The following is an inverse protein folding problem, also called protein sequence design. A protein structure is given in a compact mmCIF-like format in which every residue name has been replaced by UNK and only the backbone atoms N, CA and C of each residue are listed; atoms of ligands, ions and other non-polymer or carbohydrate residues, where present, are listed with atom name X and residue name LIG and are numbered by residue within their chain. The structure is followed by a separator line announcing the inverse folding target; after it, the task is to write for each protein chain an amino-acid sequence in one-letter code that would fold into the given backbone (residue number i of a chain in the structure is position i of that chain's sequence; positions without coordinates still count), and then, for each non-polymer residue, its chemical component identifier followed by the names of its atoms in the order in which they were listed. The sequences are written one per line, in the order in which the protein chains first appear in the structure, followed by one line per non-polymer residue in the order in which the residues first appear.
data_IF_983321908085
#
_entry.id   IF_983321908085
#
_cell.length_a   1.000
_cell.length_b   1.000
_cell.length_c   1.000
_cell.angle_alpha   90.00
_cell.angle_beta   90.00
_cell.angle_gamma   90.00
#
_symmetry.space_group_name_H-M   'P 1'
#
loop_
_entity.id
_entity.type
_entity.pdbx_description
1 polymer ?
#
# COMPACT_ATOMS: atom_id res chain seq x y z
N UNK A 1 19.81 -6.24 9.61
CA UNK A 1 18.64 -5.50 8.80
C UNK A 1 18.02 -5.21 9.83
N UNK A 2 18.31 -3.56 9.32
CA UNK A 2 17.56 -2.48 10.75
C UNK A 2 16.08 -2.75 11.15
N UNK A 3 15.57 -2.15 11.83
CA UNK A 3 13.63 -2.20 12.35
C UNK A 3 13.07 -1.80 11.31
N UNK A 4 12.66 -1.77 10.41
CA UNK A 4 11.62 -1.14 8.93
C UNK A 4 10.60 -0.88 9.75
N UNK A 5 9.94 -0.29 9.51
CA UNK A 5 8.36 0.07 9.42
C UNK A 5 7.61 -0.71 8.28
N UNK A 6 6.89 -1.50 8.61
CA UNK A 6 5.68 -2.08 7.78
C UNK A 6 4.11 -1.00 8.48
N UNK A 7 3.41 -0.31 7.15
CA UNK A 7 2.43 0.21 7.10
C UNK A 7 1.52 0.04 6.17
N UNK A 8 0.36 -0.09 6.76
CA UNK A 8 -0.83 -0.84 5.68
C UNK A 8 -2.17 0.76 5.70
N UNK A 9 -1.71 1.04 4.23
CA UNK A 9 -1.85 2.56 3.77
C UNK A 9 -3.44 2.78 2.74
N UNK A 10 -4.58 3.57 3.62
CA UNK A 10 -5.74 3.31 2.64
C UNK A 10 -5.60 4.61 2.19
N UNK A 11 -6.22 4.59 0.82
CA UNK A 11 -5.82 5.79 -0.11
C UNK A 11 -7.57 6.36 -1.10
N UNK A 12 -8.10 7.20 -0.60
CA UNK A 12 -9.23 7.67 -1.13
C UNK A 12 -8.61 9.11 -2.09
N UNK A 13 -9.38 8.42 -3.59
CA UNK A 13 -8.99 9.50 -4.43
C UNK A 13 -10.32 10.01 -4.80
N UNK A 14 -10.66 11.13 -5.04
CA UNK A 14 -11.82 12.15 -5.59
C UNK A 14 -11.37 12.01 -6.96
N UNK A 15 -10.72 11.57 -8.03
CA UNK A 15 -10.58 11.84 -9.18
C UNK A 15 -10.70 9.79 -9.72
N UNK A 16 -11.46 9.76 -10.66
CA UNK A 16 -11.51 8.35 -11.27
C UNK A 16 -10.98 8.09 -12.64
N UNK A 17 -10.75 9.32 -13.51
CA UNK A 17 -10.34 9.23 -14.79
C UNK A 17 -9.52 8.30 -14.89
N UNK A 18 -10.20 7.47 -16.19
CA UNK A 18 -8.79 6.44 -16.71
C UNK A 18 -7.09 7.19 -16.89
N UNK A 19 -6.74 8.09 -16.90
CA UNK A 19 -5.72 8.64 -17.20
C UNK A 19 -4.75 8.88 -15.40
N UNK A 20 -5.77 9.14 -14.87
CA UNK A 20 -5.36 9.34 -13.30
C UNK A 20 -5.17 8.49 -12.72
N UNK A 21 -6.10 7.20 -13.01
CA UNK A 21 -5.40 5.70 -12.62
C UNK A 21 -4.29 4.89 -12.73
N UNK A 22 -4.22 4.91 -14.10
CA UNK A 22 -3.03 4.76 -14.84
C UNK A 22 -1.99 5.35 -14.37
N UNK A 23 -2.21 6.76 -14.41
CA UNK A 23 -0.58 7.24 -13.39
C UNK A 23 -0.45 7.10 -12.04
N UNK A 24 -1.30 6.89 -11.19
CA UNK A 24 -1.52 6.34 -10.31
C UNK A 24 -0.75 4.52 -10.10
N UNK A 25 -1.40 3.73 -11.24
CA UNK A 25 -0.62 2.02 -11.11
C UNK A 25 0.63 2.28 -11.40
N UNK A 26 1.48 3.36 -12.19
CA UNK A 26 2.64 3.67 -12.87
C UNK A 26 3.45 4.26 -12.19
N UNK A 27 2.88 4.50 -11.26
CA UNK A 27 3.68 5.31 -9.65
C UNK A 27 3.81 4.19 -8.84
N UNK A 28 2.86 3.62 -8.51
CA UNK A 28 2.67 2.66 -7.40
C UNK A 28 3.71 1.47 -7.48
N UNK A 29 3.84 1.06 -9.06
CA UNK A 29 4.57 -0.33 -9.83
C UNK A 29 5.54 -0.01 -9.39
N UNK A 30 6.23 1.23 -9.40
CA UNK A 30 7.45 1.67 -9.79
C UNK A 30 8.44 1.67 -8.33
N UNK A 31 7.81 2.10 -7.35
CA UNK A 31 7.79 1.68 -6.24
C UNK A 31 8.22 0.72 -5.39
N UNK A 32 9.72 0.11 -5.20
CA UNK A 32 9.96 -0.52 -4.32
C UNK A 32 9.69 -1.04 -3.14
N UNK A 33 9.09 -0.06 -2.39
CA UNK A 33 8.91 0.23 -0.51
C UNK A 33 7.15 -0.09 -0.96
N UNK A 34 6.35 -0.38 -2.06
CA UNK A 34 4.96 -1.18 -1.83
C UNK A 34 5.21 -2.51 -2.35
N UNK A 35 4.74 -3.02 -1.32
CA UNK A 35 4.81 -4.47 -1.29
C UNK A 35 3.45 -4.87 -1.84
N UNK A 36 2.64 -4.44 -1.44
CA UNK A 36 1.13 -4.26 -2.32
C UNK A 36 0.20 -3.63 -2.38
N UNK A 37 -0.77 -3.39 -3.65
CA UNK A 37 -1.65 -2.22 -3.75
C UNK A 37 -2.80 -3.11 -4.29
N UNK A 38 -4.32 -3.02 -3.56
CA UNK A 38 -5.02 -3.57 -4.14
C UNK A 38 -6.34 -2.61 -4.04
N UNK A 39 -7.08 -2.74 -5.18
CA UNK A 39 -8.26 -1.62 -5.36
C UNK A 39 -9.49 -2.47 -4.40
N UNK A 40 -10.06 -1.45 -3.65
CA UNK A 40 -11.12 -2.27 -2.86
C UNK A 40 -12.40 -1.65 -3.18
N UNK A 41 -13.31 -2.27 -2.46
CA UNK A 41 -14.95 -2.18 -2.84
C UNK A 41 -15.60 -1.37 -1.18
N UNK A 42 -14.38 -1.09 -0.56
CA UNK A 42 -14.36 -0.34 1.13
C UNK A 42 -14.76 0.51 1.29
N UNK A 43 -14.25 1.70 2.30
CA UNK A 43 -14.27 2.86 2.65
C UNK A 43 -13.29 3.61 1.83
N UNK A 44 -11.92 2.78 1.35
CA UNK A 44 -10.50 3.48 0.66
C UNK A 44 -10.81 2.58 -1.14
N UNK A 45 -10.80 3.58 -1.60
CA UNK A 45 -10.17 2.76 -3.11
C UNK A 45 -9.13 1.91 -3.18
N UNK A 46 -8.25 2.08 -2.95
CA UNK A 46 -7.05 1.50 -2.61
C UNK A 46 -5.93 1.30 -1.01
N UNK A 47 -5.71 -0.46 -1.19
CA UNK A 47 -5.65 -0.77 -0.05
C UNK A 47 -3.89 -1.05 -0.12
N UNK A 48 -2.84 -0.06 0.52
CA UNK A 48 -1.45 -0.49 0.60
C UNK A 48 -0.66 -1.26 1.21
N UNK A 49 0.34 -2.22 1.26
CA UNK A 49 1.43 -2.47 2.15
C UNK A 49 2.62 -1.80 2.19
N UNK A 50 3.26 -0.92 2.55
CA UNK A 50 4.41 -0.44 2.38
C UNK A 50 5.69 -0.36 3.84
N UNK A 51 6.69 -0.55 3.48
CA UNK A 51 7.83 -0.92 3.82
C UNK A 51 9.10 0.13 4.28
N UNK A 52 9.57 1.12 5.08
CA UNK A 52 9.73 1.68 5.12
C UNK A 52 11.54 1.57 6.42
N UNK A 53 12.48 2.59 6.44
CA UNK A 53 13.65 2.19 7.32
C UNK A 53 13.36 2.51 8.66
N UNK A 54 12.37 3.99 8.80
CA UNK A 54 11.47 4.07 10.21
C UNK A 54 10.42 5.21 9.84
N UNK A 55 10.54 6.13 11.29
CA UNK A 55 9.22 6.96 10.78
C UNK A 55 9.55 7.80 9.61
N UNK A 56 10.91 8.50 10.04
CA UNK A 56 11.19 9.63 9.18
C UNK A 56 10.96 9.58 7.37
N UNK A 57 11.92 7.91 7.46
CA UNK A 57 11.52 7.77 5.81
C UNK A 57 10.10 7.29 5.60
N UNK A 58 9.23 6.90 6.48
CA UNK A 58 7.88 6.77 5.98
C UNK A 58 6.97 7.74 5.96
N UNK A 59 7.40 8.83 6.54
CA UNK A 59 6.70 10.38 6.39
C UNK A 59 7.73 11.16 4.85
N UNK A 60 8.53 10.71 5.24
CA UNK A 60 8.65 11.53 3.54
C UNK A 60 8.14 10.90 2.44
N UNK A 61 8.30 8.98 2.28
CA UNK A 61 7.79 8.83 1.41
C UNK A 61 6.26 9.23 1.25
N UNK A 62 5.54 9.14 2.15
CA UNK A 62 4.15 10.04 2.13
C UNK A 62 3.75 10.73 1.25
N UNK A 63 5.12 12.30 1.78
CA UNK A 63 5.03 13.36 1.32
C UNK A 63 5.40 13.43 0.17
N UNK A 64 6.23 12.63 -0.90
CA UNK A 64 7.08 13.20 -1.98
C UNK A 64 6.47 12.02 -3.02
N UNK A 65 6.14 11.10 -2.43
CA UNK A 65 5.22 9.66 -3.39
C UNK A 65 3.54 9.87 -3.07
N UNK A 66 2.84 9.70 -2.03
CA UNK A 66 1.79 9.40 -1.68
C UNK A 66 0.73 10.41 -1.96
N UNK A 67 1.34 11.43 -1.43
CA UNK A 67 0.32 12.95 -1.41
C UNK A 67 0.55 13.45 -2.84
N UNK A 68 1.44 12.77 -3.80
CA UNK A 68 1.67 13.70 -5.36
C UNK A 68 1.10 12.31 -6.25
N UNK A 69 0.25 11.35 -5.64
CA UNK A 69 -0.63 10.62 -6.40
C UNK A 69 -1.64 11.16 -6.91
N UNK A 70 -2.30 11.34 -8.40
CA UNK A 70 -3.29 12.29 -8.48
C UNK A 70 -4.94 11.89 -8.34
N UNK A 71 -5.67 13.64 -7.97
CA UNK A 71 -6.38 12.98 -7.30
C UNK A 71 -6.50 12.48 -6.12
N UNK A 72 -5.62 12.21 -5.01
CA UNK A 72 -5.35 11.81 -3.64
C UNK A 72 -6.06 13.15 -3.01
N UNK A 73 -7.54 12.18 -2.21
CA UNK A 73 -8.03 13.36 -1.46
C UNK A 73 -8.06 12.93 0.31
N UNK A 74 -7.20 11.65 0.20
CA UNK A 74 -7.31 10.74 1.94
C UNK A 74 -6.33 9.96 2.07
N UNK A 75 -5.26 9.86 3.08
CA UNK A 75 -4.21 8.66 3.28
C UNK A 75 -4.39 8.69 4.92
N UNK A 76 -4.73 7.52 4.74
CA UNK A 76 -4.81 7.15 6.21
C UNK A 76 -3.62 5.80 6.39
N UNK A 77 -2.95 5.99 7.66
CA UNK A 77 -1.72 4.63 8.05
C UNK A 77 -2.04 4.37 8.73
N UNK A 78 -2.17 2.72 9.28
CA UNK A 78 -2.38 2.00 10.00
C UNK A 78 -0.60 1.09 10.53
N UNK A 79 0.30 1.78 11.34
CA UNK A 79 1.89 1.08 11.24
C UNK A 79 1.61 -0.09 12.22
N UNK A 80 2.40 -0.97 11.66
CA UNK A 80 2.66 -2.66 12.62
C UNK A 80 3.47 -2.34 13.54
N UNK A 81 3.08 -2.41 14.81
CA UNK A 81 3.71 -2.63 15.92
C UNK A 81 4.49 -4.20 15.90
N UNK A 82 3.89 -4.93 15.98
CA UNK A 82 4.70 -6.57 15.11
C UNK A 82 3.57 -7.15 14.48
N UNK A 83 4.71 -8.34 13.98
CA UNK A 83 4.18 -8.66 12.81
C UNK A 83 3.92 -10.11 13.58
N UNK A 84 2.68 -10.61 13.65
CA UNK A 84 2.14 -12.21 14.28
C UNK A 84 2.29 -13.01 13.59
N UNK A 85 2.45 -12.71 12.44
CA UNK A 85 2.27 -14.20 11.25
C UNK A 85 2.71 -13.38 10.20
N UNK A 86 3.47 -14.06 9.16
CA UNK A 86 3.88 -14.09 7.96
C UNK A 86 3.98 -14.85 6.96
N UNK A 87 3.35 -15.51 6.02
CA UNK A 87 3.47 -16.73 4.93
C UNK A 87 3.74 -16.58 3.88
N UNK A 88 4.44 -16.99 3.02
CA UNK A 88 4.23 -16.65 1.19
C UNK A 88 3.88 -17.91 1.11
N UNK A 89 3.54 -19.01 1.46
CA UNK A 89 2.55 -20.17 1.48
C UNK A 89 0.96 -20.03 1.52
N UNK A 90 0.61 -20.44 0.01
CA UNK A 90 -0.84 -20.68 -0.59
C UNK A 90 -1.60 -22.00 0.11
N UNK A 91 -2.44 -22.13 0.69
CA UNK A 91 -2.45 -23.34 1.32
C UNK A 91 -3.31 -23.75 0.23
N UNK A 92 -2.78 -24.19 -1.04
CA UNK A 92 -3.59 -24.55 -2.34
C UNK A 92 -3.89 -26.00 -2.07
N UNK A 93 -3.85 -26.97 -1.61
CA UNK A 93 -4.22 -28.13 -1.30
C UNK A 93 -5.61 -28.32 -0.59
N UNK A 94 -5.63 -27.50 0.44
CA UNK A 94 -7.20 -27.11 1.16
C UNK A 94 -7.77 -26.68 0.84
N UNK A 95 -7.62 -25.13 -0.33
CA UNK A 95 -8.34 -24.53 -1.06
C UNK A 95 -9.38 -24.92 -2.35
N UNK A 96 -8.28 -26.43 -2.95
CA UNK A 96 -8.63 -27.20 -4.45
C UNK A 96 -9.12 -28.43 -3.46
N UNK A 97 -9.78 -28.84 -2.52
CA UNK A 97 -9.91 -29.76 -2.01
C UNK A 97 -9.17 -31.19 -2.53
N UNK A 98 -8.14 -31.40 -2.81
CA UNK A 98 -6.86 -32.24 -3.25
C UNK A 98 -6.42 -32.35 -1.74
#
# INVERSE_FOLDING_TARGET
MGASVLAFVQITCTQHSEAATAEFERIIQASSRVLSCHNTTGEADFLLQVVAKDLDDYSHFVETVLRQLPGVSSIRSNLSLREMKATSHLPVEELLGL
#
